data_IF_598805430410
#
_entry.id   IF_598805430410
#
_cell.length_a   1.000
_cell.length_b   1.000
_cell.length_c   1.000
_cell.angle_alpha   90.00
_cell.angle_beta   90.00
_cell.angle_gamma   90.00
#
_symmetry.space_group_name_H-M   'P 1'
#
loop_
_entity.id
_entity.type
_entity.pdbx_description
1 polymer ?
#
# COMPACT_ATOMS: atom_id res chain seq x y z
N UNK A 1 -1.99 -1.17 8.62
CA UNK A 1 -3.35 -1.07 9.91
C UNK A 1 -3.59 -0.05 9.68
N UNK A 2 -4.73 0.25 9.97
CA UNK A 2 -5.73 1.80 10.45
C UNK A 2 -6.82 1.24 11.40
N UNK A 3 -6.59 2.23 12.40
CA UNK A 3 -6.89 2.41 13.98
C UNK A 3 -8.51 3.15 13.47
N UNK A 4 -9.32 3.13 14.62
CA UNK A 4 -10.76 3.71 14.63
C UNK A 4 -10.38 5.06 14.69
N UNK A 5 -9.91 5.79 15.06
CA UNK A 5 -9.02 7.48 14.49
C UNK A 5 -8.86 7.65 13.43
N UNK A 6 -9.04 7.24 12.40
CA UNK A 6 -8.23 7.02 11.21
C UNK A 6 -6.71 7.24 11.01
N UNK A 7 -5.96 7.15 12.23
CA UNK A 7 -4.50 6.76 12.07
C UNK A 7 -4.04 5.39 11.42
N UNK A 8 -2.95 5.46 10.70
CA UNK A 8 -2.70 4.62 10.04
C UNK A 8 -1.23 4.10 10.41
N UNK A 9 -0.88 2.73 10.71
CA UNK A 9 0.43 2.45 10.78
C UNK A 9 1.04 1.28 9.93
N UNK A 10 2.38 1.01 9.94
CA UNK A 10 2.98 0.06 9.10
C UNK A 10 3.98 -0.74 10.30
N UNK A 11 4.24 -1.72 10.47
CA UNK A 11 4.91 -2.59 11.62
C UNK A 11 4.82 -4.62 11.46
N UNK A 12 6.12 -4.53 11.79
CA UNK A 12 6.02 -6.33 11.60
C UNK A 12 4.72 -6.83 13.30
N UNK A 13 4.21 -8.06 13.17
CA UNK A 13 3.23 -8.15 13.78
C UNK A 13 4.34 -9.12 15.00
N UNK A 14 4.05 -9.04 16.26
CA UNK A 14 4.39 -9.00 17.35
C UNK A 14 5.50 -8.55 17.85
N UNK A 15 6.14 -7.75 17.09
CA UNK A 15 7.38 -6.86 17.29
C UNK A 15 7.08 -5.16 17.74
N UNK A 16 6.19 -4.64 16.45
CA UNK A 16 6.01 -3.40 16.52
C UNK A 16 4.20 -3.41 16.94
N UNK A 17 3.12 -4.42 16.39
CA UNK A 17 1.88 -4.43 16.09
C UNK A 17 1.50 -5.53 17.52
N UNK A 18 0.26 -5.40 18.25
CA UNK A 18 -0.11 -6.49 18.84
C UNK A 18 -1.73 -6.38 18.41
N UNK A 19 -3.09 -7.73 17.99
CA UNK A 19 -4.32 -7.10 17.84
C UNK A 19 -4.38 -6.10 19.05
N UNK A 20 -5.38 -5.28 19.07
CA UNK A 20 -6.10 -4.43 20.12
C UNK A 20 -7.39 -3.85 19.89
N UNK A 21 -8.51 -3.72 20.08
CA UNK A 21 -9.95 -3.50 19.93
C UNK A 21 -10.30 -1.89 19.06
N UNK A 22 -8.90 -1.27 19.00
CA UNK A 22 -8.76 0.02 18.59
C UNK A 22 -8.23 -0.08 16.73
N UNK A 23 -8.15 -1.34 16.74
CA UNK A 23 -7.62 -1.68 15.19
C UNK A 23 -8.88 -1.93 14.35
N UNK A 24 -9.48 -1.08 12.92
CA UNK A 24 -10.36 -1.27 12.33
C UNK A 24 -9.99 -2.24 11.39
N UNK A 25 -8.96 -2.33 10.84
CA UNK A 25 -8.42 -3.06 9.42
C UNK A 25 -7.00 -3.53 9.76
N UNK A 26 -6.76 -5.06 9.21
CA UNK A 26 -5.62 -5.21 9.02
C UNK A 26 -5.15 -5.59 7.56
N UNK A 27 -3.86 -5.48 6.97
CA UNK A 27 -3.74 -5.91 5.88
C UNK A 27 -2.52 -6.30 6.03
N UNK A 28 -1.80 -7.98 5.69
CA UNK A 28 -0.81 -8.26 5.82
C UNK A 28 -0.05 -8.31 4.20
N UNK A 29 1.27 -7.99 4.63
CA UNK A 29 1.77 -8.40 3.08
C UNK A 29 3.23 -8.84 3.35
N UNK A 30 3.91 -9.23 2.71
CA UNK A 30 5.72 -9.57 2.89
C UNK A 30 6.34 -8.80 4.41
N UNK A 31 7.65 -9.29 4.45
CA UNK A 31 7.84 -8.60 5.32
C UNK A 31 8.58 -7.15 4.96
N UNK A 32 8.59 -6.19 6.03
CA UNK A 32 9.14 -5.12 5.61
C UNK A 32 10.61 -4.81 4.64
N UNK A 33 10.45 -4.14 4.07
CA UNK A 33 11.25 -3.75 2.68
C UNK A 33 12.16 -2.74 3.23
N UNK A 34 11.66 -1.75 4.22
CA UNK A 34 12.71 -0.74 5.23
C UNK A 34 12.30 -0.96 6.61
N UNK A 35 13.08 -0.85 7.18
CA UNK A 35 13.36 -1.17 8.74
C UNK A 35 13.82 -0.20 9.61
N UNK A 36 13.70 0.25 10.89
CA UNK A 36 14.26 1.42 11.22
C UNK A 36 15.01 2.42 10.49
N UNK A 37 14.83 2.87 9.08
CA UNK A 37 14.69 3.67 8.04
C UNK A 37 16.25 3.21 7.41
N UNK A 38 16.03 1.61 7.39
CA UNK A 38 17.54 1.25 6.55
C UNK A 38 16.95 -0.09 5.74
N UNK A 39 17.22 0.18 4.46
CA UNK A 39 16.73 -0.82 3.39
C UNK A 39 17.07 -2.76 3.88
N UNK A 40 15.99 -3.61 3.60
CA UNK A 40 15.79 -4.72 4.20
C UNK A 40 16.24 -5.76 2.75
N UNK A 41 16.43 -5.18 1.77
CA UNK A 41 16.74 -5.56 1.01
C UNK A 41 17.93 -6.55 0.82
N UNK A 42 18.70 -7.20 1.32
CA UNK A 42 19.90 -8.20 1.16
C UNK A 42 20.44 -8.84 -0.02
N UNK A 43 19.86 -9.03 -1.15
CA UNK A 43 20.40 -8.91 -2.45
C UNK A 43 19.89 -7.97 -3.40
N UNK A 44 21.12 -7.29 -4.01
CA UNK A 44 20.27 -6.05 -5.44
C UNK A 44 19.78 -6.68 -6.36
N UNK A 45 20.81 -8.31 -6.90
CA UNK A 45 20.61 -8.37 -8.34
C UNK A 45 19.32 -8.85 -8.61
N UNK A 46 18.52 -10.07 -7.40
CA UNK A 46 17.05 -10.58 -7.37
C UNK A 46 16.91 -10.99 -5.82
N UNK A 47 15.87 -10.39 -5.65
CA UNK A 47 14.97 -11.13 -4.07
C UNK A 47 13.72 -11.55 -4.33
N UNK A 48 13.45 -12.79 -4.38
CA UNK A 48 12.20 -13.15 -4.06
C UNK A 48 11.61 -12.82 -3.00
N UNK A 49 12.08 -12.74 -1.95
CA UNK A 49 12.00 -11.97 -0.26
C UNK A 49 10.97 -11.24 -0.76
N UNK A 50 10.97 -9.85 -1.24
CA UNK A 50 9.92 -8.75 -1.71
C UNK A 50 9.14 -9.03 -3.09
N UNK A 51 8.95 -10.57 -3.37
CA UNK A 51 8.08 -10.81 -4.10
C UNK A 51 8.71 -11.10 -5.88
N UNK A 52 8.28 -12.08 -6.50
CA UNK A 52 8.82 -12.81 -7.54
C UNK A 52 8.36 -11.71 -8.78
N UNK A 53 8.77 -11.18 -9.71
CA UNK A 53 9.11 -11.21 -10.84
C UNK A 53 8.41 -12.01 -12.12
N UNK A 54 7.43 -11.51 -13.28
CA UNK A 54 6.57 -12.20 -14.18
C UNK A 54 7.85 -13.05 -15.25
N UNK A 55 8.71 -12.18 -15.51
CA UNK A 55 9.33 -12.34 -16.31
C UNK A 55 10.98 -12.86 -15.93
N UNK A 56 11.05 -12.78 -14.33
CA UNK A 56 12.31 -13.27 -13.90
C UNK A 56 13.38 -12.63 -14.17
N UNK A 57 12.76 -11.01 -14.38
CA UNK A 57 13.92 -10.11 -14.20
C UNK A 57 14.12 -9.25 -12.96
N UNK A 58 14.91 -8.19 -12.77
CA UNK A 58 14.83 -7.59 -11.40
C UNK A 58 14.18 -6.46 -11.38
N UNK A 59 13.71 -6.33 -12.34
CA UNK A 59 13.19 -4.77 -12.68
C UNK A 59 11.55 -5.36 -12.89
N UNK A 60 10.27 -4.70 -12.40
CA UNK A 60 9.08 -4.28 -12.32
C UNK A 60 8.03 -3.44 -11.99
N UNK A 61 6.72 -3.47 -12.29
CA UNK A 61 6.06 -2.37 -11.82
C UNK A 61 5.91 -2.99 -10.94
N UNK A 62 6.71 -1.89 -9.63
CA UNK A 62 6.56 -2.20 -8.13
C UNK A 62 5.77 -1.30 -7.33
N UNK A 63 5.01 -1.32 -6.28
CA UNK A 63 4.70 -0.32 -5.38
C UNK A 63 4.82 -0.53 -3.60
N UNK A 64 5.27 0.22 -3.00
CA UNK A 64 5.50 0.04 -1.99
C UNK A 64 4.70 1.27 -1.07
N UNK A 65 4.19 1.16 0.30
CA UNK A 65 3.57 2.07 1.24
C UNK A 65 4.87 2.29 2.58
N UNK A 66 5.47 3.42 2.66
CA UNK A 66 5.93 3.82 3.76
C UNK A 66 6.06 4.98 4.84
N UNK A 67 5.68 4.41 5.89
CA UNK A 67 5.77 5.32 7.12
C UNK A 67 6.82 6.34 7.45
N UNK A 68 6.21 7.52 7.76
CA UNK A 68 7.74 8.54 8.18
C UNK A 68 7.76 8.57 9.62
N UNK A 69 8.47 9.04 10.42
CA UNK A 69 8.63 9.58 11.56
C UNK A 69 7.38 10.02 12.26
N UNK A 70 7.22 11.27 11.68
CA UNK A 70 6.07 11.65 11.69
C UNK A 70 4.48 11.55 11.72
N UNK A 71 4.52 10.23 11.41
CA UNK A 71 3.70 9.34 11.15
C UNK A 71 2.68 9.61 9.89
N UNK A 72 3.27 10.50 8.88
CA UNK A 72 2.68 11.09 7.58
C UNK A 72 3.12 9.28 6.32
N UNK A 73 2.16 8.88 5.92
CA UNK A 73 2.39 7.99 4.82
C UNK A 73 3.22 8.58 3.29
N UNK A 74 3.93 7.76 2.61
CA UNK A 74 4.45 7.80 1.38
C UNK A 74 4.16 6.72 0.29
N UNK A 75 3.60 6.68 -0.84
CA UNK A 75 3.35 5.95 -1.43
C UNK A 75 4.20 6.25 -2.41
N UNK A 76 4.88 5.07 -3.16
CA UNK A 76 5.62 5.14 -4.02
C UNK A 76 5.52 3.70 -5.30
N UNK A 77 5.35 4.37 -6.74
CA UNK A 77 4.96 3.40 -7.81
C UNK A 77 5.79 3.72 -8.68
N UNK A 78 5.74 2.66 -9.46
CA UNK A 78 7.15 2.92 -10.82
C UNK A 78 7.33 1.79 -11.54
N UNK A 79 7.15 1.81 -12.92
CA UNK A 79 7.25 0.62 -14.01
C UNK A 79 8.54 -0.29 -14.01
N UNK A 80 9.23 0.58 -13.75
CA UNK A 80 10.65 -0.40 -13.61
C UNK A 80 11.63 -0.28 -12.07
N UNK A 81 11.24 -0.59 -11.71
CA UNK A 81 12.03 -0.77 -9.99
C UNK A 81 12.27 -1.99 -10.13
N UNK A 82 13.18 -2.07 -9.23
CA UNK A 82 13.95 -3.43 -8.19
C UNK A 82 13.87 -3.34 -6.97
N UNK A 83 13.26 -4.15 -6.02
CA UNK A 83 13.21 -4.09 -4.56
C UNK A 83 14.40 -3.22 -4.36
N UNK A 84 15.45 -3.06 -4.45
CA UNK A 84 16.39 -2.28 -3.96
C UNK A 84 16.03 -0.87 -4.44
N UNK A 85 15.90 -0.27 -5.71
CA UNK A 85 15.40 0.85 -5.93
C UNK A 85 14.30 1.15 -5.34
N UNK A 86 12.87 0.48 -4.94
CA UNK A 86 12.05 0.81 -4.47
C UNK A 86 12.41 1.18 -3.01
N UNK A 87 13.67 0.28 -2.20
CA UNK A 87 13.50 0.24 -0.67
C UNK A 87 14.39 1.76 -0.86
N UNK A 88 15.32 1.93 -1.37
CA UNK A 88 16.38 2.88 -1.68
C UNK A 88 15.40 4.27 -1.52
N UNK A 89 14.35 4.61 -2.82
CA UNK A 89 13.12 5.94 -2.71
C UNK A 89 12.44 5.92 -1.62
N UNK A 90 12.04 4.78 -1.27
CA UNK A 90 11.46 5.02 0.24
C UNK A 90 12.05 5.23 1.44
N UNK A 91 13.86 4.95 1.80
CA UNK A 91 14.37 5.54 2.69
C UNK A 91 14.84 6.68 2.07
N UNK A 92 15.22 7.49 1.21
CA UNK A 92 15.05 8.69 0.51
C UNK A 92 14.03 10.09 0.93
N UNK A 93 12.67 9.27 0.79
CA UNK A 93 11.65 9.86 1.41
C UNK A 93 11.59 9.97 3.38
N UNK A 94 12.76 9.41 3.84
CA UNK A 94 12.12 9.17 5.09
C UNK A 94 11.80 8.33 5.58
N UNK A 95 10.81 7.55 5.14
CA UNK A 95 10.77 5.76 5.64
C UNK A 95 11.14 5.45 6.88
N UNK A 96 10.68 5.16 7.94
CA UNK A 96 11.59 4.45 8.53
C UNK A 96 11.09 2.87 8.86
N UNK A 97 9.75 2.73 8.19
CA UNK A 97 9.16 1.39 7.99
C UNK A 97 8.56 1.42 7.00
N UNK A 98 8.57 -0.03 5.71
CA UNK A 98 8.21 0.61 4.67
C UNK A 98 7.67 -1.03 4.28
N UNK A 99 6.41 -1.30 3.85
CA UNK A 99 6.06 -2.30 3.04
C UNK A 99 6.08 -2.63 1.58
N UNK A 100 6.12 -3.68 0.67
CA UNK A 100 5.45 -3.72 -0.44
C UNK A 100 4.46 -3.95 -0.79
N UNK A 101 4.03 -3.50 -1.99
CA UNK A 101 2.24 -3.96 -2.46
C UNK A 101 2.54 -4.81 -3.13
N UNK A 102 1.34 -5.37 -3.86
CA UNK A 102 1.80 -5.96 -4.94
C UNK A 102 1.92 -5.96 -6.05
N UNK A 103 2.75 -6.59 -7.14
CA UNK A 103 3.69 -5.95 -8.09
C UNK A 103 3.43 -6.34 -9.94
N UNK A 104 4.13 -6.18 -10.42
CA UNK A 104 4.09 -6.27 -11.87
C UNK A 104 2.78 -5.83 -12.46
N UNK A 105 2.85 -5.42 -14.05
CA UNK A 105 1.77 -4.51 -14.49
C UNK A 105 0.80 -4.25 -14.38
N UNK A 106 -0.05 -5.81 -14.05
CA UNK A 106 -1.16 -5.69 -13.77
C UNK A 106 -2.10 -5.41 -12.58
N UNK A 107 -1.16 -6.14 -11.66
CA UNK A 107 -1.23 -6.17 -10.11
C UNK A 107 -1.26 -5.10 -9.42
N UNK A 108 -0.10 -4.27 -10.11
CA UNK A 108 0.42 -2.92 -8.97
C UNK A 108 -1.12 -1.88 -9.49
N UNK A 109 -1.56 -1.40 -8.67
CA UNK A 109 -2.28 0.17 -8.58
C UNK A 109 -2.38 0.71 -7.48
N UNK A 110 -2.98 2.33 -7.93
CA UNK A 110 -2.44 3.09 -7.20
C UNK A 110 -3.82 4.27 -6.97
N UNK A 111 -5.02 3.97 -7.03
CA UNK A 111 -6.07 4.87 -6.99
C UNK A 111 -6.72 5.38 -5.92
N UNK A 112 -7.25 6.37 -6.26
CA UNK A 112 -8.32 7.20 -5.20
C UNK A 112 -9.53 7.17 -5.89
N UNK A 113 -10.51 7.75 -4.76
CA UNK A 113 -12.36 7.64 -5.17
C UNK A 113 -12.58 9.07 -4.60
N UNK A 114 -12.83 9.74 -5.30
CA UNK A 114 -13.95 10.90 -4.82
C UNK A 114 -15.49 11.03 -4.98
N UNK A 115 -16.15 11.50 -4.80
CA UNK A 115 -17.62 11.05 -5.30
C UNK A 115 -18.42 12.45 -6.14
N UNK A 116 -19.40 12.53 -7.13
CA UNK A 116 -19.99 13.01 -7.35
C UNK A 116 -21.08 13.94 -6.39
N UNK A 117 -21.99 15.01 -6.82
CA UNK A 117 -23.14 15.41 -5.96
C UNK A 117 -23.86 14.46 -5.85
N UNK A 118 -24.13 13.27 -6.91
CA UNK A 118 -24.71 11.98 -6.91
C UNK A 118 -24.43 11.08 -5.73
N UNK A 119 -23.44 11.03 -5.42
CA UNK A 119 -22.74 9.98 -4.86
C UNK A 119 -22.08 8.66 -5.48
N UNK A 120 -21.66 8.97 -6.36
CA UNK A 120 -20.98 8.39 -7.53
C UNK A 120 -19.65 8.20 -7.64
N UNK A 121 -18.94 7.31 -7.24
CA UNK A 121 -17.94 6.93 -7.39
C UNK A 121 -16.82 7.49 -8.73
N UNK A 122 -16.07 8.43 -8.36
CA UNK A 122 -15.06 8.66 -9.41
C UNK A 122 -13.93 8.55 -9.32
N UNK A 123 -13.22 7.55 -9.90
CA UNK A 123 -12.00 7.12 -9.89
C UNK A 123 -10.81 8.35 -10.33
N UNK A 124 -9.73 8.22 -9.55
CA UNK A 124 -8.41 8.56 -10.23
C UNK A 124 -7.29 7.63 -10.29
N UNK A 125 -6.31 8.01 -11.05
CA UNK A 125 -5.38 7.44 -11.10
C UNK A 125 -3.97 8.14 -10.51
N UNK A 126 -3.22 7.66 -9.40
CA UNK A 126 -2.22 7.96 -9.15
C UNK A 126 -0.68 8.23 -10.26
N UNK A 127 -1.08 7.36 -11.08
CA UNK A 127 -0.01 7.41 -11.86
C UNK A 127 -0.74 7.16 -13.15
N UNK A 128 -0.77 7.65 -14.12
CA UNK A 128 -1.78 7.95 -15.45
C UNK A 128 -1.38 6.55 -16.57
N UNK A 129 0.12 5.56 -16.31
CA UNK A 129 0.36 4.51 -16.84
C UNK A 129 -0.08 3.30 -16.49
N UNK A 130 -0.96 3.03 -14.88
CA UNK A 130 -1.49 1.50 -14.67
C UNK A 130 -2.34 1.58 -15.23
N UNK A 131 -2.31 0.46 -15.78
CA UNK A 131 -2.74 -0.44 -16.60
C UNK A 131 -4.20 -0.65 -16.19
N UNK A 132 -5.17 -1.03 -17.15
CA UNK A 132 -6.63 -1.68 -16.92
C UNK A 132 -7.48 -0.42 -16.50
N UNK A 133 -8.93 -1.10 -16.40
CA UNK A 133 -10.07 -0.18 -15.43
C UNK A 133 -9.62 0.83 -13.87
N UNK A 134 -9.96 1.91 -13.73
CA UNK A 134 -9.71 2.44 -12.97
C UNK A 134 -10.45 1.82 -12.03
N UNK A 135 -11.78 1.99 -12.38
CA UNK A 135 -13.02 1.16 -11.71
C UNK A 135 -13.10 -0.45 -10.85
N UNK A 136 -11.66 -0.96 -11.43
CA UNK A 136 -11.34 -2.47 -11.49
C UNK A 136 -11.67 -3.41 -10.08
N UNK A 137 -11.59 -2.55 -9.17
CA UNK A 137 -12.06 -2.60 -7.23
C UNK A 137 -13.62 -2.02 -7.03
N UNK A 138 -14.36 -1.73 -8.04
CA UNK A 138 -15.82 -1.38 -8.03
C UNK A 138 -16.44 -2.10 -8.50
N UNK A 139 -16.01 -3.63 -9.04
CA UNK A 139 -16.47 -4.56 -9.41
C UNK A 139 -15.88 -5.95 -9.02
N UNK A 140 -16.97 -6.95 -8.93
CA UNK A 140 -16.58 -8.44 -8.40
C UNK A 140 -15.31 -9.10 -9.11
N UNK A 141 -14.39 -9.69 -8.46
CA UNK A 141 -12.65 -9.69 -8.43
C UNK A 141 -12.66 -11.07 -8.00
N UNK A 142 -12.15 -11.78 -8.81
CA UNK A 142 -11.60 -13.42 -8.19
C UNK A 142 -10.45 -12.88 -7.13
N UNK A 143 -9.86 -12.30 -6.70
CA UNK A 143 -8.76 -12.25 -5.81
C UNK A 143 -9.29 -10.41 -4.85
N UNK A 144 -10.54 -10.23 -4.59
CA UNK A 144 -11.11 -8.98 -4.30
C UNK A 144 -10.61 -9.12 -2.57
N UNK A 145 -10.08 -7.60 -2.55
CA UNK A 145 -9.96 -6.90 -1.06
C UNK A 145 -10.33 -5.33 -0.79
N UNK A 146 -11.36 -5.42 0.01
CA UNK A 146 -11.88 -3.87 -0.02
C UNK A 146 -11.48 -3.38 0.77
N UNK A 147 -10.72 -1.77 0.99
CA UNK A 147 -10.44 -1.05 2.11
C UNK A 147 -11.02 0.36 1.97
N UNK A 148 -11.65 0.56 3.07
CA UNK A 148 -12.79 1.91 2.96
C UNK A 148 -11.82 2.79 3.78
N UNK A 149 -11.25 4.29 3.38
CA UNK A 149 -11.15 5.21 4.31
C UNK A 149 -12.13 6.30 3.93
N UNK A 150 -12.63 6.14 5.25
CA UNK A 150 -13.75 6.97 5.38
C UNK A 150 -12.83 8.52 6.34
N UNK A 151 -13.38 9.99 5.46
CA UNK A 151 -12.95 10.97 5.63
C UNK A 151 -12.87 11.29 7.72
N UNK A 152 -14.31 10.45 7.74
CA UNK A 152 -14.44 10.18 9.72
C UNK A 152 -15.09 9.38 9.60
N UNK A 153 -15.08 9.07 11.11
CA UNK A 153 -15.64 7.84 11.85
C UNK A 153 -16.85 7.61 10.99
N UNK A 154 -17.02 5.90 10.89
CA UNK A 154 -18.47 5.59 10.26
C UNK A 154 -19.08 5.31 11.80
N UNK A 155 -19.65 6.97 11.87
CA UNK A 155 -20.64 7.19 12.81
C UNK A 155 -22.37 6.28 12.53
N UNK A 156 -22.54 5.33 13.43
CA UNK A 156 -23.92 5.38 13.11
C UNK A 156 -24.86 5.84 13.36
N UNK A 157 -25.70 6.52 12.09
CA UNK A 157 -27.06 7.33 12.08
C UNK A 157 -27.55 6.39 12.42
N UNK A 158 -27.89 6.08 13.65
CA UNK A 158 -29.43 5.75 14.34
C UNK A 158 -30.36 6.72 14.27
N UNK A 159 -30.80 7.22 12.92
CA UNK A 159 -32.26 7.79 12.77
C UNK A 159 -33.25 7.28 13.91
N UNK A 160 -33.94 8.16 14.91
CA UNK A 160 -35.23 8.05 15.61
C UNK A 160 -36.19 7.88 14.40
#
# INVERSE_FOLDING_TARGET
MIYRDGHMTIGRWGRDLQLTPEMLVVRQNLDLIVDHGQSQVNNPSYSASWGATTDKGNLAWRAGLGQRRDGSLVFVIGQALSAQSLADTLVASGAQRAMVLDMNQYWSAGFFFTHNRAGDPICHRLDPDIGGPCDRFLHSYKRDSFQFLAAYPVGRRIAQ
#
